data_IF_445970593064
#
_entry.id   IF_445970593064
#
_cell.length_a   1.000
_cell.length_b   1.000
_cell.length_c   1.000
_cell.angle_alpha   90.00
_cell.angle_beta   90.00
_cell.angle_gamma   90.00
#
_symmetry.space_group_name_H-M   'P 1'
#
loop_
_entity.id
_entity.type
_entity.pdbx_description
1 polymer ?
#
# COMPACT_ATOMS: atom_id res chain seq x y z
N UNK A 1 -12.68 -42.92 -35.95
CA UNK A 1 -13.52 -42.03 -35.42
C UNK A 1 -12.95 -41.16 -34.30
N UNK A 2 -12.76 -40.04 -34.54
CA UNK A 2 -11.59 -39.01 -33.57
C UNK A 2 -12.38 -39.04 -32.30
N UNK A 3 -11.90 -39.06 -31.07
CA UNK A 3 -12.56 -39.05 -29.59
C UNK A 3 -12.46 -37.33 -29.44
N UNK A 4 -13.90 -36.92 -29.19
CA UNK A 4 -13.80 -35.38 -29.06
C UNK A 4 -13.71 -35.49 -27.48
N UNK A 5 -12.69 -34.80 -27.29
CA UNK A 5 -12.16 -34.72 -25.74
C UNK A 5 -13.08 -33.41 -25.84
N UNK A 6 -14.40 -33.65 -24.75
CA UNK A 6 -15.28 -33.22 -24.00
C UNK A 6 -14.51 -32.08 -23.40
N UNK A 7 -14.34 -30.88 -24.16
CA UNK A 7 -13.93 -29.64 -23.21
C UNK A 7 -14.07 -29.42 -21.93
N UNK A 8 -13.37 -30.13 -20.85
CA UNK A 8 -12.98 -29.79 -19.66
C UNK A 8 -13.90 -28.62 -19.17
N UNK A 9 -15.39 -28.26 -18.82
CA UNK A 9 -16.34 -27.37 -18.40
C UNK A 9 -15.31 -26.54 -17.61
N UNK A 10 -15.23 -24.97 -17.54
CA UNK A 10 -14.15 -24.25 -16.66
C UNK A 10 -15.07 -24.29 -15.27
N UNK A 11 -13.88 -24.33 -14.39
CA UNK A 11 -14.33 -24.18 -12.70
C UNK A 11 -14.99 -23.19 -12.32
N UNK A 12 -15.07 -21.96 -13.19
CA UNK A 12 -15.95 -21.30 -12.95
C UNK A 12 -16.44 -20.77 -13.60
N UNK A 13 -17.61 -20.20 -13.90
CA UNK A 13 -19.06 -20.10 -15.46
C UNK A 13 -18.14 -18.53 -15.75
N UNK A 14 -18.33 -18.42 -17.17
CA UNK A 14 -17.42 -17.13 -17.29
C UNK A 14 -18.45 -16.00 -16.64
N UNK A 15 -19.03 -16.38 -16.49
CA UNK A 15 -19.78 -15.02 -15.39
C UNK A 15 -19.26 -14.77 -13.38
N UNK A 16 -18.99 -15.59 -13.61
CA UNK A 16 -18.33 -15.50 -12.39
C UNK A 16 -16.78 -14.79 -12.25
N UNK A 17 -16.05 -15.54 -13.69
CA UNK A 17 -14.47 -14.93 -13.72
C UNK A 17 -14.80 -13.34 -13.88
N UNK A 18 -15.60 -12.87 -14.39
CA UNK A 18 -15.93 -11.24 -14.86
C UNK A 18 -16.76 -11.00 -13.85
N UNK A 19 -17.25 -11.31 -12.69
CA UNK A 19 -17.74 -10.81 -11.96
C UNK A 19 -16.57 -10.27 -10.50
N UNK A 20 -15.69 -11.78 -10.53
CA UNK A 20 -14.11 -11.73 -9.61
C UNK A 20 -13.21 -10.61 -10.44
N UNK A 21 -13.11 -11.06 -11.57
CA UNK A 21 -12.55 -9.29 -12.24
C UNK A 21 -12.87 -8.11 -11.71
N UNK A 22 -14.37 -7.91 -11.73
CA UNK A 22 -14.87 -6.62 -11.63
C UNK A 22 -14.40 -6.01 -10.24
N UNK A 23 -14.79 -7.39 -9.31
CA UNK A 23 -14.69 -6.60 -7.90
C UNK A 23 -13.08 -6.51 -7.63
N UNK A 24 -12.26 -7.39 -8.08
CA UNK A 24 -11.42 -7.34 -7.94
C UNK A 24 -10.27 -6.22 -8.31
N UNK A 25 -10.59 -5.70 -8.99
CA UNK A 25 -10.64 -4.24 -9.62
C UNK A 25 -10.89 -3.12 -8.81
N UNK A 26 -12.34 -3.34 -8.60
CA UNK A 26 -12.67 -2.13 -7.81
C UNK A 26 -11.89 -1.98 -6.10
N UNK A 27 -11.62 -3.33 -5.83
CA UNK A 27 -10.60 -3.41 -4.34
C UNK A 27 -9.76 -3.10 -4.70
N UNK A 28 -8.70 -3.20 -5.85
CA UNK A 28 -7.48 -3.17 -5.69
C UNK A 28 -7.45 -1.54 -6.18
N UNK A 29 -8.52 -0.81 -6.88
CA UNK A 29 -8.46 1.01 -7.23
C UNK A 29 -8.62 1.50 -5.40
N UNK A 30 -9.57 0.85 -4.77
CA UNK A 30 -9.97 1.35 -3.41
C UNK A 30 -8.26 1.23 -2.12
N UNK A 31 -7.70 -0.34 -2.72
CA UNK A 31 -6.45 -0.68 -1.86
C UNK A 31 -5.31 -0.26 -2.25
N UNK A 32 -5.37 0.92 -3.25
CA UNK A 32 -4.06 1.71 -3.61
C UNK A 32 -4.56 3.18 -3.21
N UNK A 33 -6.41 3.46 -3.11
CA UNK A 33 -5.91 5.13 -2.70
C UNK A 33 -5.84 5.13 -1.17
N UNK A 34 -5.95 3.86 -0.17
CA UNK A 34 -6.02 3.52 0.81
C UNK A 34 -4.58 3.82 1.60
N UNK A 35 -3.44 3.07 0.55
CA UNK A 35 -1.90 3.26 0.76
C UNK A 35 -2.00 4.39 0.49
N UNK A 36 -1.97 5.07 -0.23
CA UNK A 36 -1.97 6.70 -0.59
C UNK A 36 -2.00 7.28 0.36
N UNK A 37 -2.95 7.58 1.05
CA UNK A 37 -3.68 8.13 2.10
C UNK A 37 -2.89 7.74 3.80
N UNK A 38 -2.57 6.01 3.64
CA UNK A 38 -1.83 5.80 4.72
C UNK A 38 -0.43 6.60 4.29
N UNK A 39 0.38 6.40 3.58
CA UNK A 39 1.91 7.45 3.18
C UNK A 39 1.41 8.70 3.60
N UNK A 40 0.33 9.55 2.97
CA UNK A 40 0.44 10.96 3.24
C UNK A 40 0.01 11.13 4.83
N UNK A 41 -0.70 10.65 5.29
CA UNK A 41 -0.67 10.37 6.72
C UNK A 41 1.10 10.11 7.85
N UNK A 42 1.55 9.14 7.38
CA UNK A 42 2.66 8.76 7.56
C UNK A 42 4.14 10.04 7.46
N UNK A 43 4.04 10.93 5.86
CA UNK A 43 4.97 11.50 5.63
C UNK A 43 4.40 13.07 6.64
N UNK A 44 2.90 13.28 6.61
CA UNK A 44 2.12 14.67 7.25
C UNK A 44 2.47 14.54 8.89
N UNK A 45 2.52 13.53 9.41
CA UNK A 45 2.79 13.36 10.51
C UNK A 45 4.23 12.89 11.08
N UNK A 46 5.56 13.12 10.02
CA UNK A 46 6.77 12.84 10.50
C UNK A 46 7.34 14.24 11.54
N UNK A 47 7.86 13.53 12.53
CA UNK A 47 8.64 14.49 13.35
C UNK A 47 10.01 13.67 13.37
N UNK A 48 11.17 14.84 13.09
CA UNK A 48 12.31 14.92 13.46
C UNK A 48 12.67 14.05 14.69
N UNK A 49 12.29 14.41 15.73
CA UNK A 49 12.49 14.08 17.05
C UNK A 49 11.79 12.28 17.31
N UNK A 50 11.18 11.87 16.46
CA UNK A 50 10.62 10.77 16.50
C UNK A 50 11.45 9.63 16.30
N UNK A 51 11.85 8.25 17.87
CA UNK A 51 12.55 7.31 17.59
C UNK A 51 12.80 6.53 16.12
N UNK A 52 13.91 6.71 15.55
CA UNK A 52 14.06 5.62 14.28
C UNK A 52 15.11 4.92 14.42
N UNK A 53 15.32 4.01 13.70
CA UNK A 53 16.97 3.79 13.24
C UNK A 53 18.14 4.40 13.00
N UNK A 54 17.72 6.17 12.51
CA UNK A 54 18.69 6.97 12.70
C UNK A 54 18.74 7.91 13.50
N UNK A 55 17.38 7.60 14.48
CA UNK A 55 17.73 8.32 15.61
C UNK A 55 17.19 7.96 17.18
N UNK A 56 17.98 7.62 17.81
CA UNK A 56 17.45 6.16 19.04
C UNK A 56 17.38 7.97 20.30
N UNK A 57 16.04 8.12 20.31
CA UNK A 57 15.66 9.17 20.97
C UNK A 57 14.69 8.47 21.86
N UNK A 58 14.50 8.70 23.14
CA UNK A 58 13.50 8.25 24.11
C UNK A 58 11.78 9.18 24.23
N UNK A 59 11.66 9.61 22.96
CA UNK A 59 10.76 10.99 22.80
C UNK A 59 9.38 9.73 21.71
N UNK A 60 8.06 9.91 22.72
CA UNK A 60 6.91 9.24 22.39
C UNK A 60 6.77 8.96 20.69
N UNK A 61 6.58 8.57 20.14
CA UNK A 61 5.90 8.48 18.67
C UNK A 61 5.10 9.04 18.70
N UNK A 62 5.36 9.69 17.73
CA UNK A 62 3.79 10.80 16.89
C UNK A 62 3.44 10.32 15.71
N UNK A 63 4.29 9.81 15.11
CA UNK A 63 4.18 9.14 13.77
C UNK A 63 2.78 8.43 13.83
N UNK A 64 1.93 8.47 13.12
CA UNK A 64 0.26 8.19 13.17
C UNK A 64 0.50 6.78 12.53
N UNK A 65 1.56 6.07 12.32
CA UNK A 65 1.81 4.67 11.77
C UNK A 65 3.27 4.34 12.68
N UNK A 66 2.96 4.95 13.71
CA UNK A 66 3.61 3.85 15.25
C UNK A 66 4.95 4.50 14.83
N UNK A 67 5.91 3.50 15.14
CA UNK A 67 7.28 3.32 15.42
C UNK A 67 7.56 3.05 13.67
N UNK A 68 6.93 2.40 13.32
CA UNK A 68 7.65 1.68 11.78
C UNK A 68 7.28 2.58 11.14
N UNK A 69 6.33 3.57 11.03
CA UNK A 69 5.60 5.03 9.94
C UNK A 69 7.23 5.78 10.45
N UNK A 70 7.80 6.01 11.59
CA UNK A 70 9.00 7.01 12.04
C UNK A 70 10.02 6.34 11.22
N UNK A 71 10.50 5.31 11.54
CA UNK A 71 11.19 4.45 10.92
C UNK A 71 11.36 4.34 9.50
N UNK A 72 10.36 4.78 8.69
CA UNK A 72 10.32 4.89 7.45
C UNK A 72 10.40 6.01 7.04
N UNK A 73 9.58 6.97 7.82
CA UNK A 73 9.54 8.36 7.14
C UNK A 73 11.19 9.44 7.10
N UNK A 74 11.91 8.65 8.28
CA UNK A 74 13.19 9.38 8.75
C UNK A 74 14.29 9.56 7.53
N UNK A 75 14.32 8.55 6.67
CA UNK A 75 15.28 7.84 5.46
C UNK A 75 14.73 8.65 4.27
N UNK A 76 13.21 8.45 4.35
CA UNK A 76 12.36 9.58 3.19
C UNK A 76 12.84 10.40 3.39
N UNK A 77 12.35 11.44 4.48
CA UNK A 77 12.43 12.60 4.22
C UNK A 77 14.31 13.22 4.35
N UNK A 78 15.13 12.12 4.80
CA UNK A 78 16.58 12.47 4.85
C UNK A 78 16.99 12.53 3.77
N UNK A 79 16.65 11.67 2.75
CA UNK A 79 17.21 11.46 1.18
C UNK A 79 16.28 12.00 0.24
N UNK A 80 14.69 12.33 0.36
CA UNK A 80 13.90 12.95 -0.35
C UNK A 80 13.33 14.06 0.00
N UNK A 81 13.69 14.56 1.24
CA UNK A 81 13.33 15.54 2.19
C UNK A 81 11.49 16.29 1.08
N UNK A 82 11.26 17.53 0.82
CA UNK A 82 9.58 17.66 0.93
C UNK A 82 9.49 17.04 -0.85
N UNK A 83 9.94 16.18 -1.30
CA UNK A 83 9.76 15.40 -2.41
C UNK A 83 9.03 14.19 -2.14
N UNK A 84 9.11 13.60 -1.07
CA UNK A 84 8.13 12.92 -0.40
C UNK A 84 6.94 12.69 -0.67
N UNK A 85 6.54 13.49 0.06
CA UNK A 85 5.26 13.87 -0.70
C UNK A 85 4.45 13.90 -2.56
N UNK A 86 5.37 13.34 -3.49
CA UNK A 86 5.57 12.63 -4.55
C UNK A 86 4.62 11.33 -4.39
N UNK A 87 4.90 10.17 -2.95
CA UNK A 87 4.72 9.18 -2.99
C UNK A 87 2.96 9.29 -2.35
N UNK A 88 2.71 10.21 -2.05
CA UNK A 88 1.14 9.99 -1.48
C UNK A 88 0.59 10.72 -2.47
N UNK A 89 0.73 11.52 -3.46
CA UNK A 89 0.30 11.81 -4.83
C UNK A 89 0.10 10.88 -5.64
N UNK A 90 0.79 9.54 -5.82
CA UNK A 90 0.45 8.53 -6.94
C UNK A 90 -0.96 7.08 -6.44
#
# INVERSE_FOLDING_TARGET
MAYQVKGRDPLFDSNMQAAIEKRGRELGGIALIVLGLLAAAMIGSYTPDDPSWLSATDAPVQNWLGRLGASIAAPLFMIVGLGSWGIALV
#
